data_IF_160272136684
#
_entry.id   IF_160272136684
#
_cell.length_a   1.000
_cell.length_b   1.000
_cell.length_c   1.000
_cell.angle_alpha   90.00
_cell.angle_beta   90.00
_cell.angle_gamma   90.00
#
_symmetry.space_group_name_H-M   'P 1'
#
loop_
_entity.id
_entity.type
_entity.pdbx_description
1 polymer ?
#
# COMPACT_ATOMS: atom_id res chain seq x y z
N UNK A 1 39.45 -4.98 4.99
CA UNK A 1 37.93 -5.02 5.78
C UNK A 1 36.78 -4.09 5.06
N UNK A 2 36.73 -4.65 4.06
CA UNK A 2 35.53 -3.56 3.74
C UNK A 2 34.12 -3.45 4.47
N UNK A 3 33.61 -2.49 5.16
CA UNK A 3 32.49 -1.65 5.66
C UNK A 3 31.24 -2.17 5.22
N UNK A 4 31.09 -3.50 5.95
CA UNK A 4 29.94 -4.38 5.28
C UNK A 4 28.21 -3.84 6.66
N UNK A 5 28.33 -2.73 6.85
CA UNK A 5 27.46 -1.95 7.73
C UNK A 5 26.38 -0.70 7.45
N UNK A 6 25.73 -0.64 6.11
CA UNK A 6 24.84 0.48 5.81
C UNK A 6 24.49 -0.08 4.41
N UNK A 7 23.92 -1.38 4.84
CA UNK A 7 22.51 -1.60 3.84
C UNK A 7 21.11 -1.72 4.79
N UNK A 8 21.45 -0.58 5.35
CA UNK A 8 19.68 -0.16 5.49
C UNK A 8 19.58 0.30 4.38
N UNK A 9 18.66 -1.15 3.66
CA UNK A 9 17.61 -0.86 2.40
C UNK A 9 17.05 0.41 2.49
N UNK A 10 17.63 1.69 1.66
CA UNK A 10 16.85 2.82 1.86
C UNK A 10 15.63 2.96 0.75
N UNK A 11 14.45 2.12 0.98
CA UNK A 11 13.58 1.83 0.44
C UNK A 11 13.25 2.93 -0.31
N UNK A 12 13.08 3.02 -1.98
CA UNK A 12 12.54 3.74 -2.46
C UNK A 12 11.37 3.83 -2.10
N UNK A 13 11.39 5.61 -2.23
CA UNK A 13 9.58 6.37 -1.82
C UNK A 13 9.10 6.82 -3.25
N UNK A 14 7.73 6.54 -3.32
CA UNK A 14 7.41 7.17 -4.50
C UNK A 14 6.37 8.22 -3.97
N UNK A 15 6.66 9.30 -4.20
CA UNK A 15 5.36 10.26 -4.28
C UNK A 15 4.30 10.26 -4.93
N UNK A 16 2.91 10.26 -4.34
CA UNK A 16 2.20 10.14 -5.75
C UNK A 16 0.96 11.03 -4.77
N UNK A 17 -0.09 12.41 -5.48
CA UNK A 17 -0.49 12.94 -5.13
C UNK A 17 -1.95 11.89 -5.15
N UNK A 18 -2.95 11.82 -3.85
CA UNK A 18 -3.93 10.93 -3.69
C UNK A 18 -5.26 11.98 -3.57
N UNK A 19 -5.62 13.80 -3.03
CA UNK A 19 -6.24 14.48 -2.42
C UNK A 19 -7.41 14.22 -3.20
N UNK A 20 -7.96 13.76 -4.18
CA UNK A 20 -8.78 13.62 -4.94
C UNK A 20 -9.73 12.37 -4.07
N UNK A 21 -8.65 11.02 -3.81
CA UNK A 21 -9.33 9.47 -3.33
C UNK A 21 -9.54 9.86 -1.51
N UNK A 22 -8.30 10.76 -1.14
CA UNK A 22 -8.15 10.60 0.61
C UNK A 22 -9.50 10.18 1.11
N UNK A 23 -10.15 10.44 1.31
CA UNK A 23 -11.82 10.83 1.79
C UNK A 23 -12.04 9.28 1.52
N UNK A 24 -12.13 8.94 0.25
CA UNK A 24 -12.56 8.02 -0.33
C UNK A 24 -11.87 6.42 0.42
N UNK A 25 -10.83 6.72 0.33
CA UNK A 25 -9.56 5.52 1.37
C UNK A 25 -9.72 5.61 2.46
N UNK A 26 -10.26 6.78 3.40
CA UNK A 26 -10.24 6.58 4.65
C UNK A 26 -11.44 6.19 5.20
N UNK A 27 -12.44 5.85 4.47
CA UNK A 27 -13.86 5.86 4.74
C UNK A 27 -14.18 4.73 4.42
N UNK A 28 -13.58 3.99 3.20
CA UNK A 28 -14.03 2.86 2.42
C UNK A 28 -14.06 1.59 3.09
N UNK A 29 -13.87 1.58 4.51
CA UNK A 29 -14.29 0.66 5.52
C UNK A 29 -14.72 1.11 7.11
N UNK A 30 -15.59 -0.24 7.09
CA UNK A 30 -16.00 0.61 8.95
C UNK A 30 -15.22 0.14 10.06
N UNK A 31 -14.49 -0.93 9.74
CA UNK A 31 -13.79 -1.78 10.59
C UNK A 31 -12.48 -0.55 11.68
N UNK A 32 -12.96 -0.81 12.93
CA UNK A 32 -12.11 -0.02 13.92
C UNK A 32 -10.40 -0.73 13.51
N UNK A 33 -10.53 -1.66 12.95
CA UNK A 33 -8.73 -1.97 12.89
C UNK A 33 -8.21 -1.01 11.50
N UNK A 34 -9.37 -0.63 10.56
CA UNK A 34 -8.85 -0.12 9.37
C UNK A 34 -8.97 1.24 9.77
N UNK A 35 -9.68 2.29 11.10
CA UNK A 35 -9.36 3.95 11.37
C UNK A 35 -8.05 4.03 11.87
N UNK A 36 -7.32 2.38 12.82
CA UNK A 36 -6.32 3.23 13.49
C UNK A 36 -4.89 2.68 12.19
N UNK A 37 -5.33 2.71 10.99
CA UNK A 37 -4.26 2.59 9.88
C UNK A 37 -3.51 4.08 9.56
N UNK A 38 -2.59 4.23 9.54
CA UNK A 38 -1.99 5.42 8.56
C UNK A 38 -2.58 5.08 7.41
N UNK A 39 -2.84 6.36 6.44
CA UNK A 39 -3.30 6.07 5.03
C UNK A 39 -2.31 5.60 4.18
N UNK A 40 -0.78 5.13 4.31
CA UNK A 40 0.32 4.64 3.39
C UNK A 40 -0.06 3.29 3.63
N UNK A 41 -0.68 2.91 4.60
CA UNK A 41 -0.64 1.34 5.41
C UNK A 41 -2.47 1.21 4.34
N UNK A 42 -3.13 1.91 4.68
CA UNK A 42 -4.32 1.80 3.95
C UNK A 42 -4.36 1.39 2.96
N UNK A 43 -3.80 2.42 1.77
CA UNK A 43 -2.98 2.35 0.33
C UNK A 43 -2.59 1.15 0.30
N UNK A 44 -1.52 0.73 0.78
CA UNK A 44 -0.92 -0.73 0.87
C UNK A 44 -1.73 -1.68 0.70
N UNK A 45 -2.59 -2.02 1.56
CA UNK A 45 -4.04 -2.85 1.32
C UNK A 45 -4.38 -2.67 0.31
N UNK A 46 -5.02 -1.81 -0.28
CA UNK A 46 -5.94 -1.65 -1.29
C UNK A 46 -5.45 -2.28 -2.60
N UNK A 47 -3.77 -1.24 -2.88
CA UNK A 47 -3.20 -1.67 -3.87
C UNK A 47 -2.61 -3.21 -4.06
N UNK A 48 -2.33 -3.85 -2.98
CA UNK A 48 -2.71 -5.79 -2.73
C UNK A 48 -3.59 -6.01 -3.36
N UNK A 49 -4.73 -5.85 -2.61
CA UNK A 49 -5.97 -6.53 -3.05
C UNK A 49 -6.39 -6.54 -4.64
N UNK A 50 -6.35 -5.59 -4.69
CA UNK A 50 -6.41 -5.00 -6.42
C UNK A 50 -5.45 -5.99 -7.07
N UNK A 51 -4.02 -5.72 -7.04
CA UNK A 51 -3.54 -6.61 -7.47
C UNK A 51 -3.70 -8.27 -7.49
N UNK A 52 -3.89 -8.90 -6.26
CA UNK A 52 -4.40 -10.37 -6.41
C UNK A 52 -5.68 -9.94 -7.61
N UNK A 53 -6.83 -9.27 -6.98
CA UNK A 53 -8.01 -9.61 -8.05
C UNK A 53 -7.67 -9.68 -9.64
N UNK A 54 -6.30 -8.63 -10.24
CA UNK A 54 -5.48 -8.47 -11.30
C UNK A 54 -5.10 -9.81 -11.90
N UNK A 55 -4.57 -10.29 -10.67
CA UNK A 55 -3.50 -11.77 -11.00
C UNK A 55 -4.28 -13.04 -10.95
N UNK A 56 -6.18 -13.09 -10.20
CA UNK A 56 -7.06 -13.84 -10.24
C UNK A 56 -7.25 -14.05 -11.95
N UNK A 57 -7.74 -12.73 -12.45
CA UNK A 57 -8.70 -12.51 -13.56
C UNK A 57 -7.65 -12.91 -14.59
N UNK A 58 -6.74 -12.56 -14.74
CA UNK A 58 -5.14 -12.98 -15.58
C UNK A 58 -4.85 -14.52 -15.57
N UNK A 59 -5.52 -15.42 -14.76
CA UNK A 59 -5.47 -16.82 -14.02
C UNK A 59 -7.21 -17.74 -14.50
N UNK A 60 -8.05 -16.54 -15.04
CA UNK A 60 -9.24 -17.32 -15.42
C UNK A 60 -9.41 -18.06 -17.00
N UNK A 61 -9.84 -18.76 -17.72
CA UNK A 61 -10.02 -19.57 -18.58
C UNK A 61 -9.51 -19.26 -19.75
#
# INVERSE_FOLDING_TARGET
MAKTEELGRRRDRISIDVSDIREQIEQCREDVAWSELPLSAKIRVLVRERLAQIEGQKSGP
#
